data_IF_643262967391
#
_entry.id   IF_643262967391
#
_cell.length_a   1.000
_cell.length_b   1.000
_cell.length_c   1.000
_cell.angle_alpha   90.00
_cell.angle_beta   90.00
_cell.angle_gamma   90.00
#
_symmetry.space_group_name_H-M   'P 1'
#
loop_
_entity.id
_entity.type
_entity.pdbx_description
1 polymer ?
#
# COMPACT_ATOMS: atom_id res chain seq x y z
N UNK A 1 29.71 -6.73 -2.50
CA UNK A 1 28.76 -7.53 -3.12
C UNK A 1 29.16 -7.82 -4.58
N UNK A 2 29.24 -8.74 -5.44
CA UNK A 2 29.76 -9.53 -6.44
C UNK A 2 28.24 -8.81 -7.63
N UNK A 3 28.24 -8.38 -8.58
CA UNK A 3 27.15 -8.14 -9.60
C UNK A 3 26.21 -9.27 -9.71
N UNK A 4 27.01 -10.20 -9.63
CA UNK A 4 25.90 -11.42 -10.20
C UNK A 4 25.19 -11.76 -9.34
N UNK A 5 25.79 -11.80 -7.71
CA UNK A 5 25.07 -12.36 -6.58
C UNK A 5 23.77 -11.20 -6.73
N UNK A 6 24.05 -9.95 -6.97
CA UNK A 6 23.06 -8.69 -6.41
C UNK A 6 22.15 -9.17 -7.21
N UNK A 7 22.22 -9.12 -9.07
CA UNK A 7 21.61 -9.91 -9.81
C UNK A 7 20.60 -10.89 -9.59
N UNK A 8 21.01 -11.73 -9.10
CA UNK A 8 20.45 -12.94 -8.72
C UNK A 8 19.35 -12.75 -8.04
N UNK A 9 19.61 -12.38 -6.41
CA UNK A 9 19.02 -11.68 -5.72
C UNK A 9 17.95 -10.85 -6.11
N UNK A 10 17.68 -9.62 -6.49
CA UNK A 10 16.51 -9.39 -7.37
C UNK A 10 16.25 -9.42 -8.48
N UNK A 11 16.56 -10.55 -9.02
CA UNK A 11 15.63 -11.72 -9.62
C UNK A 11 14.70 -12.15 -9.36
N UNK A 12 15.39 -12.82 -8.27
CA UNK A 12 14.26 -14.24 -7.28
C UNK A 12 13.51 -13.51 -6.55
N UNK A 13 13.85 -11.65 -6.15
CA UNK A 13 12.62 -11.14 -5.64
C UNK A 13 11.55 -10.90 -6.41
N UNK A 14 12.12 -10.72 -7.68
CA UNK A 14 11.11 -9.94 -8.99
C UNK A 14 10.21 -11.02 -9.36
N UNK A 15 10.84 -12.49 -9.12
CA UNK A 15 9.46 -14.05 -9.59
C UNK A 15 8.66 -14.10 -8.07
N UNK A 16 9.17 -13.80 -7.09
CA UNK A 16 8.67 -13.62 -5.76
C UNK A 16 7.10 -12.80 -5.66
N UNK A 17 7.45 -11.74 -5.89
CA UNK A 17 7.51 -10.91 -5.61
C UNK A 17 7.20 -9.68 -6.75
N UNK A 18 6.26 -9.28 -8.60
CA UNK A 18 6.77 -8.43 -9.06
C UNK A 18 6.28 -6.98 -8.73
N UNK A 19 5.61 -6.84 -7.45
CA UNK A 19 5.66 -5.31 -6.86
C UNK A 19 6.96 -4.95 -6.15
N UNK A 20 7.88 -5.66 -5.41
CA UNK A 20 8.78 -5.89 -5.02
C UNK A 20 9.89 -5.06 -5.23
N UNK A 21 10.28 -3.31 -5.62
CA UNK A 21 11.24 -2.75 -6.32
C UNK A 21 12.21 -2.38 -5.28
N UNK A 22 11.67 -2.83 -3.35
CA UNK A 22 12.77 -2.15 -2.90
C UNK A 22 12.97 -3.09 -1.77
N UNK A 23 14.34 -2.60 -1.48
CA UNK A 23 15.69 -3.25 -0.99
C UNK A 23 16.26 -3.18 -0.42
N UNK A 24 16.31 -3.52 1.32
CA UNK A 24 17.45 -2.98 2.35
C UNK A 24 18.50 -2.94 2.27
N UNK A 25 19.58 -2.42 1.87
CA UNK A 25 21.06 -2.72 1.97
C UNK A 25 21.67 -2.32 2.89
N UNK A 26 23.08 -2.80 3.18
CA UNK A 26 23.93 -2.39 3.86
C UNK A 26 25.80 -1.92 3.22
N UNK A 27 26.17 -1.01 3.23
CA UNK A 27 27.39 -0.34 2.47
C UNK A 27 28.28 -0.74 3.56
N UNK A 28 29.60 -1.00 2.92
CA UNK A 28 31.08 -1.13 3.73
C UNK A 28 31.46 -0.01 4.36
N UNK A 29 31.19 1.03 4.49
CA UNK A 29 31.01 2.11 5.53
C UNK A 29 29.92 2.01 6.83
N UNK A 30 29.32 0.98 6.29
CA UNK A 30 27.98 0.98 7.75
C UNK A 30 27.04 1.35 7.37
N UNK A 31 26.84 2.26 6.36
CA UNK A 31 25.71 2.92 6.21
C UNK A 31 24.80 1.97 5.67
N UNK A 32 23.15 2.11 6.32
CA UNK A 32 21.69 1.14 6.11
C UNK A 32 21.37 2.33 4.58
N UNK A 33 20.53 1.82 3.72
CA UNK A 33 19.95 2.70 2.70
C UNK A 33 18.49 1.69 2.74
N UNK A 34 17.77 2.12 2.48
CA UNK A 34 16.70 1.06 1.47
C UNK A 34 16.39 1.85 -0.05
N UNK A 35 17.01 1.56 -1.28
CA UNK A 35 16.63 1.41 -2.21
C UNK A 35 16.05 1.01 -2.89
N UNK A 36 15.54 1.07 -4.54
CA UNK A 36 14.73 0.84 -5.58
C UNK A 36 15.64 0.25 -6.45
N UNK A 37 15.58 -1.20 -6.50
CA UNK A 37 16.08 -1.57 -7.68
C UNK A 37 15.33 -2.11 -9.02
N UNK A 38 15.70 -2.45 -10.07
CA UNK A 38 15.05 -3.34 -10.93
C UNK A 38 15.57 -3.08 -12.22
N UNK A 39 15.13 -4.47 -13.00
CA UNK A 39 16.16 -4.32 -14.65
C UNK A 39 15.23 -3.65 -15.35
N UNK A 40 16.27 -3.11 -16.26
CA UNK A 40 16.12 -1.97 -17.14
C UNK A 40 15.65 -2.98 -18.56
N UNK A 41 14.93 -2.25 -19.46
CA UNK A 41 14.95 -2.94 -20.93
C UNK A 41 15.91 -4.15 -21.80
N UNK A 42 17.12 -3.66 -21.42
CA UNK A 42 18.56 -4.06 -21.73
C UNK A 42 19.50 -5.08 -20.56
N UNK A 43 18.34 -5.49 -19.59
CA UNK A 43 18.16 -5.93 -18.78
C UNK A 43 19.52 -5.82 -17.41
N UNK A 44 19.95 -4.50 -17.85
CA UNK A 44 20.85 -3.70 -16.49
C UNK A 44 20.22 -4.07 -15.35
N UNK A 45 20.81 -3.84 -14.72
CA UNK A 45 20.62 -4.12 -12.60
C UNK A 45 20.40 -2.17 -12.62
N UNK A 46 19.31 -1.77 -12.65
CA UNK A 46 19.64 -0.24 -12.21
C UNK A 46 18.40 -0.09 -10.74
N UNK A 47 19.47 1.13 -9.95
CA UNK A 47 18.86 2.25 -9.31
C UNK A 47 18.33 3.00 -9.48
N UNK A 48 16.88 3.78 -8.64
CA UNK A 48 16.27 5.00 -9.13
C UNK A 48 16.94 6.29 -7.97
N UNK A 49 17.08 6.60 -8.37
CA UNK A 49 17.77 8.37 -7.65
C UNK A 49 16.49 8.76 -6.44
N UNK A 50 17.23 9.21 -5.35
CA UNK A 50 16.92 9.16 -4.09
C UNK A 50 15.77 9.94 -4.50
N UNK A 51 14.31 10.13 -4.17
CA UNK A 51 12.88 11.13 -4.37
C UNK A 51 12.93 11.77 -5.91
N UNK A 52 13.53 10.53 -6.87
CA UNK A 52 13.19 10.78 -7.97
C UNK A 52 12.03 9.32 -8.40
N UNK A 53 10.92 9.79 -9.37
CA UNK A 53 10.13 8.71 -9.64
C UNK A 53 10.24 7.97 -11.00
N UNK A 54 11.26 8.79 -11.67
CA UNK A 54 11.56 8.51 -13.05
C UNK A 54 13.24 8.14 -13.60
N UNK A 55 14.03 9.17 -12.59
CA UNK A 55 15.65 9.20 -12.70
C UNK A 55 15.94 8.09 -12.17
N UNK A 56 16.78 7.04 -13.04
CA UNK A 56 17.63 5.94 -12.60
C UNK A 56 19.30 6.19 -13.30
N UNK A 57 19.70 4.95 -12.24
CA UNK A 57 20.98 5.10 -13.07
C UNK A 57 21.34 3.36 -12.87
N UNK A 58 22.50 2.80 -13.01
CA UNK A 58 23.42 1.48 -13.20
C UNK A 58 23.58 1.73 -11.53
N UNK A 59 23.22 0.27 -11.19
CA UNK A 59 23.60 0.31 -9.38
C UNK A 59 24.88 -0.42 -9.62
N UNK A 60 25.42 0.44 -8.85
CA UNK A 60 26.65 0.30 -7.66
C UNK A 60 26.77 -0.59 -6.57
N UNK A 61 26.72 -1.77 -6.99
CA UNK A 61 26.66 -2.73 -5.82
C UNK A 61 27.70 -3.12 -5.41
N UNK A 62 28.93 -2.69 -5.79
CA UNK A 62 30.17 -3.02 -5.32
C UNK A 62 30.27 -2.87 -3.79
N UNK A 63 30.07 -1.92 -3.33
CA UNK A 63 30.11 -1.35 -2.14
C UNK A 63 28.34 -1.77 -1.30
N UNK A 64 27.74 -3.07 -1.65
CA UNK A 64 27.00 -3.41 -0.66
C UNK A 64 27.59 -4.73 -0.04
N UNK A 65 27.25 -4.67 0.80
CA UNK A 65 27.62 -5.78 1.76
C UNK A 65 26.25 -6.69 2.39
N UNK A 66 24.97 -6.37 1.96
CA UNK A 66 24.27 -6.94 2.31
C UNK A 66 23.20 -6.27 1.49
N UNK A 67 22.00 -7.43 0.86
CA UNK A 67 21.09 -7.27 -0.17
C UNK A 67 19.77 -7.85 0.35
N UNK A 68 18.67 -7.31 0.77
CA UNK A 68 17.38 -7.85 0.93
C UNK A 68 16.70 -7.45 0.72
N UNK A 69 14.88 -8.19 -0.33
CA UNK A 69 13.89 -7.79 -0.75
C UNK A 69 13.23 -7.15 0.44
N UNK A 70 12.45 -5.98 0.52
CA UNK A 70 11.25 -5.77 1.35
C UNK A 70 10.64 -6.82 1.53
N UNK A 71 10.12 -7.80 0.79
CA UNK A 71 9.28 -8.72 0.57
C UNK A 71 9.61 -9.79 0.16
N UNK A 72 9.63 -10.86 0.88
CA UNK A 72 10.80 -12.22 0.35
C UNK A 72 9.31 -13.13 -0.31
N UNK A 73 7.98 -12.81 -0.09
CA UNK A 73 7.17 -13.54 -1.18
C UNK A 73 5.94 -12.46 -1.20
N UNK A 74 4.95 -13.06 -1.97
CA UNK A 74 3.83 -12.25 -2.26
C UNK A 74 2.71 -12.49 -1.00
N UNK A 75 2.58 -13.38 -0.30
CA UNK A 75 2.12 -13.94 1.00
C UNK A 75 2.78 -12.97 1.55
N UNK A 76 4.24 -13.11 2.46
CA UNK A 76 4.50 -11.89 2.87
C UNK A 76 4.05 -10.28 2.78
N UNK A 77 4.10 -9.86 1.79
CA UNK A 77 3.42 -8.49 1.43
C UNK A 77 1.55 -8.63 1.63
N UNK A 78 1.27 -9.52 1.66
CA UNK A 78 -0.23 -9.53 1.27
C UNK A 78 -0.70 -9.55 3.15
N UNK A 79 0.18 -10.05 3.62
CA UNK A 79 0.04 -10.26 5.63
C UNK A 79 0.84 -8.69 6.03
N UNK A 80 1.38 -8.58 5.68
CA UNK A 80 1.64 -6.80 5.54
C UNK A 80 0.98 -5.90 5.08
N UNK A 81 0.09 -5.58 4.11
CA UNK A 81 -0.98 -4.88 3.79
C UNK A 81 -2.45 -5.21 4.91
N UNK A 82 -2.44 -6.35 5.24
CA UNK A 82 -3.60 -6.67 6.02
C UNK A 82 -3.25 -5.90 7.18
N UNK A 83 -2.05 -6.38 8.03
CA UNK A 83 -1.55 -5.94 9.49
C UNK A 83 -1.60 -4.24 9.27
N UNK A 84 -1.30 -3.82 8.76
CA UNK A 84 -1.47 -2.05 8.09
C UNK A 84 -2.86 -1.76 8.18
N UNK A 85 -3.45 -2.13 7.42
CA UNK A 85 -5.20 -1.77 7.79
C UNK A 85 -5.54 -2.21 8.81
N UNK A 86 -5.19 -3.31 9.48
CA UNK A 86 -5.84 -3.91 10.83
C UNK A 86 -5.84 -2.65 11.68
N UNK A 87 -4.28 -2.57 11.70
CA UNK A 87 -3.26 -1.20 12.54
C UNK A 87 -3.82 -0.01 12.73
N UNK A 88 -4.30 0.49 11.41
CA UNK A 88 -4.57 1.68 11.14
C UNK A 88 -6.25 1.94 11.79
N UNK A 89 -6.74 0.67 11.03
CA UNK A 89 -8.28 0.72 11.69
C UNK A 89 -8.38 1.21 12.96
N UNK A 90 -8.18 -0.23 13.67
CA UNK A 90 -7.90 -0.14 15.75
C UNK A 90 -7.07 1.22 15.61
N UNK A 91 -5.82 1.72 15.26
CA UNK A 91 -6.04 3.08 16.15
C UNK A 91 -7.25 4.25 15.54
N UNK A 92 -7.36 4.61 14.62
CA UNK A 92 -8.31 5.51 14.40
C UNK A 92 -9.49 5.16 14.54
N UNK A 93 -10.66 4.41 15.36
CA UNK A 93 -11.27 3.86 15.30
C UNK A 93 -12.61 4.18 14.20
N UNK A 94 -11.89 4.09 13.11
CA UNK A 94 -12.49 4.10 11.53
C UNK A 94 -12.58 2.75 11.18
N UNK A 95 -13.92 2.06 10.65
CA UNK A 95 -14.09 1.28 9.54
C UNK A 95 -13.99 -0.27 10.61
N UNK A 96 -14.45 0.13 11.99
CA UNK A 96 -14.50 -0.85 12.85
C UNK A 96 -14.85 -2.35 12.69
N UNK A 97 -16.04 -2.43 11.40
CA UNK A 97 -16.97 -3.50 11.35
C UNK A 97 -15.97 -4.72 10.02
N UNK A 98 -14.48 -3.78 9.56
CA UNK A 98 -13.34 -4.35 8.82
C UNK A 98 -12.87 -5.56 10.08
N UNK A 99 -12.40 -4.64 11.13
CA UNK A 99 -11.74 -5.41 12.55
C UNK A 99 -11.66 -7.06 12.44
N UNK A 100 -12.79 -7.48 12.55
CA UNK A 100 -13.24 -8.67 12.91
C UNK A 100 -12.74 -9.47 11.39
N UNK A 101 -12.76 -9.00 10.02
CA UNK A 101 -12.88 -9.09 9.22
C UNK A 101 -10.84 -9.55 8.50
N UNK A 102 -10.15 -8.83 8.66
CA UNK A 102 -9.03 -8.12 8.62
C UNK A 102 -8.11 -9.19 9.62
N UNK A 103 -8.67 -9.35 10.87
CA UNK A 103 -8.46 -10.54 11.68
C UNK A 103 -8.46 -11.95 11.49
N UNK A 104 -9.91 -12.10 10.58
CA UNK A 104 -9.71 -13.34 9.80
C UNK A 104 -8.60 -13.67 9.38
N UNK A 105 -8.25 -12.91 8.27
CA UNK A 105 -7.52 -12.67 7.03
C UNK A 105 -5.86 -13.33 7.45
N UNK A 106 -5.81 -12.61 8.63
CA UNK A 106 -4.05 -12.10 9.03
C UNK A 106 -3.94 -13.69 10.11
N UNK A 107 -5.35 -14.68 10.09
CA UNK A 107 -4.80 -15.49 10.75
C UNK A 107 -4.89 -17.21 9.51
N UNK A 108 -5.01 -16.63 8.54
CA UNK A 108 -4.91 -17.56 7.43
C UNK A 108 -3.69 -18.01 7.43
N UNK A 109 -3.44 -19.67 6.74
CA UNK A 109 -2.31 -19.69 6.37
C UNK A 109 -1.44 -19.28 5.46
N UNK A 110 0.01 -19.50 4.97
CA UNK A 110 0.92 -18.70 3.96
C UNK A 110 -0.22 -19.54 3.08
N UNK A 111 0.29 -21.27 2.65
CA UNK A 111 -0.64 -21.81 1.67
C UNK A 111 -2.04 -21.72 1.17
N UNK A 112 -2.60 -21.28 2.38
CA UNK A 112 -4.08 -20.40 1.41
C UNK A 112 -3.73 -19.28 1.06
N UNK A 113 -3.41 -18.24 1.46
CA UNK A 113 -3.04 -17.09 1.05
C UNK A 113 -2.60 -17.40 -0.74
N UNK A 114 -1.44 -17.89 -0.47
CA UNK A 114 -0.47 -18.46 -1.83
C UNK A 114 -1.14 -19.01 -2.93
N UNK A 115 -2.19 -19.83 -2.82
CA UNK A 115 -3.44 -20.79 -3.57
C UNK A 115 -4.66 -19.19 -3.96
N UNK A 116 -4.84 -18.64 -2.52
CA UNK A 116 -5.75 -17.42 -3.07
C UNK A 116 -5.03 -16.36 -4.50
N UNK A 117 -4.01 -16.41 -4.21
CA UNK A 117 -3.38 -15.23 -4.79
C UNK A 117 -2.93 -15.73 -6.54
N UNK A 118 -3.20 -17.11 -6.43
CA UNK A 118 -2.79 -17.77 -7.82
C UNK A 118 -4.65 -17.93 -8.48
N UNK A 119 -5.89 -18.09 -7.29
CA UNK A 119 -6.81 -18.52 -8.00
C UNK A 119 -7.49 -17.38 -8.67
N UNK A 120 -8.37 -17.42 -9.55
CA UNK A 120 -9.45 -16.58 -10.23
C UNK A 120 -10.20 -15.65 -9.05
N UNK A 121 -10.61 -14.30 -9.77
CA UNK A 121 -11.43 -13.30 -8.96
C UNK A 121 -12.56 -13.77 -8.11
N UNK A 122 -13.56 -15.33 -9.18
CA UNK A 122 -14.41 -15.93 -8.49
C UNK A 122 -14.05 -16.38 -7.67
N UNK A 123 -12.87 -17.27 -7.46
CA UNK A 123 -12.54 -18.46 -6.24
C UNK A 123 -12.17 -17.51 -5.26
N UNK A 124 -11.43 -16.27 -5.20
CA UNK A 124 -11.60 -15.31 -4.17
C UNK A 124 -12.78 -15.04 -3.65
N UNK A 125 -13.48 -14.06 -4.59
CA UNK A 125 -15.08 -13.92 -3.73
C UNK A 125 -15.83 -15.05 -3.22
N UNK A 126 -15.68 -16.20 -3.84
CA UNK A 126 -16.22 -17.46 -3.21
C UNK A 126 -15.88 -17.67 -1.73
N UNK A 127 -14.26 -17.80 -1.62
CA UNK A 127 -13.99 -17.83 -0.43
C UNK A 127 -14.05 -16.59 0.76
N UNK A 128 -13.98 -15.04 0.24
CA UNK A 128 -14.43 -14.34 1.44
C UNK A 128 -15.99 -14.56 1.62
N UNK A 129 -17.33 -15.17 0.74
CA UNK A 129 -18.47 -15.32 0.74
C UNK A 129 -18.23 -16.27 1.88
N UNK A 130 -17.41 -17.39 1.81
CA UNK A 130 -18.11 -18.78 2.72
C UNK A 130 -16.80 -18.43 4.28
N UNK A 131 -15.97 -17.87 4.73
CA UNK A 131 -15.71 -17.03 5.50
C UNK A 131 -16.32 -15.95 6.65
N UNK A 132 -17.86 -15.49 5.91
CA UNK A 132 -18.52 -14.40 6.12
C UNK A 132 -17.72 -12.97 6.39
N UNK A 133 -16.68 -13.02 5.49
CA UNK A 133 -16.21 -11.84 5.00
C UNK A 133 -16.89 -10.88 3.83
N UNK A 134 -17.65 -9.98 4.43
CA UNK A 134 -18.58 -8.98 3.58
C UNK A 134 -18.45 -7.55 3.14
N UNK A 135 -17.09 -7.41 4.33
CA UNK A 135 -16.94 -5.80 4.01
C UNK A 135 -15.46 -5.61 3.11
N UNK A 136 -14.64 -5.98 3.31
CA UNK A 136 -13.61 -6.54 2.18
C UNK A 136 -13.92 -7.11 1.05
N UNK A 137 -14.31 -6.76 0.00
CA UNK A 137 -14.37 -6.61 -1.35
C UNK A 137 -13.58 -7.39 -1.73
N UNK A 138 -13.97 -8.43 -2.98
CA UNK A 138 -12.37 -9.29 -3.45
C UNK A 138 -11.44 -8.45 -4.49
N UNK A 139 -12.15 -7.29 -4.98
CA UNK A 139 -11.53 -6.46 -5.15
C UNK A 139 -10.32 -5.51 -4.33
N UNK A 140 -10.96 -5.68 -3.28
CA UNK A 140 -9.83 -4.93 -2.17
C UNK A 140 -8.76 -5.95 -1.45
N UNK A 141 -9.59 -7.46 -1.37
CA UNK A 141 -8.42 -8.00 -1.22
C UNK A 141 -7.70 -8.74 -2.20
N UNK A 142 -7.75 -8.35 -3.38
CA UNK A 142 -6.81 -8.41 -4.70
C UNK A 142 -5.55 -7.48 -4.31
N UNK A 143 -6.08 -5.96 -4.28
CA UNK A 143 -5.16 -5.15 -3.61
C UNK A 143 -4.28 -5.20 -2.89
N UNK A 144 -4.88 -5.46 -2.04
CA UNK A 144 -3.82 -6.15 -0.49
C UNK A 144 -2.89 -7.38 -0.98
N UNK A 145 -3.17 -8.42 -1.55
CA UNK A 145 -2.74 -9.07 -2.07
C UNK A 145 -1.85 -8.85 -3.44
N UNK A 146 -1.69 -8.18 -4.00
CA UNK A 146 -0.92 -7.95 -5.79
C UNK A 146 -0.20 -6.62 -5.33
N UNK A 147 -0.46 -5.54 -4.76
CA UNK A 147 -0.25 -3.61 -4.93
C UNK A 147 0.31 -3.21 -3.63
N UNK A 148 1.55 -3.15 -3.50
CA UNK A 148 2.28 -2.53 -2.22
C UNK A 148 1.44 -1.41 -2.36
N UNK A 149 1.16 -0.54 -3.01
CA UNK A 149 0.06 0.85 -3.08
C UNK A 149 -0.80 0.62 -2.93
N UNK A 150 -1.41 -1.21 -2.20
CA UNK A 150 -3.01 -0.71 -1.62
C UNK A 150 -3.48 0.22 -0.94
N UNK A 151 -2.51 0.68 -0.02
CA UNK A 151 -2.62 1.65 1.14
C UNK A 151 -1.57 3.10 0.68
N UNK A 152 -1.92 4.23 0.52
CA UNK A 152 -1.63 5.46 0.29
C UNK A 152 -1.46 6.30 1.05
N UNK A 153 -0.79 7.29 1.19
CA UNK A 153 -0.78 8.66 2.20
C UNK A 153 -1.67 9.86 1.10
N UNK A 154 -2.52 10.54 1.66
CA UNK A 154 -3.18 11.42 1.66
C UNK A 154 -1.98 12.98 1.51
N UNK A 155 -2.17 13.16 0.43
CA UNK A 155 -1.31 14.53 -0.18
C UNK A 155 -1.92 15.57 0.21
N UNK A 156 -2.16 16.21 1.02
CA UNK A 156 -2.66 17.19 1.82
C UNK A 156 -2.05 18.57 0.96
N UNK A 157 -0.74 19.04 0.64
CA UNK A 157 0.22 19.50 -0.46
C UNK A 157 0.78 20.42 1.06
N UNK A 158 1.93 21.01 0.71
CA UNK A 158 2.45 22.17 1.62
C UNK A 158 1.42 23.16 1.73
N UNK A 159 0.65 23.64 1.12
CA UNK A 159 -0.25 24.93 1.48
C UNK A 159 -1.51 24.34 2.58
N UNK A 160 -2.00 23.21 2.72
CA UNK A 160 -3.14 22.74 3.08
C UNK A 160 -3.07 21.93 4.22
N UNK A 161 -2.08 22.01 5.16
CA UNK A 161 -1.87 21.43 6.47
C UNK A 161 -2.67 21.50 7.55
N UNK A 162 -2.70 22.82 7.35
CA UNK A 162 -4.65 22.93 7.99
C UNK A 162 -5.41 22.30 8.30
N UNK A 163 -5.48 21.32 7.06
CA UNK A 163 -6.95 20.44 6.59
C UNK A 163 -6.85 19.31 7.40
N UNK A 164 -5.25 18.73 7.40
CA UNK A 164 -5.15 17.75 8.26
C UNK A 164 -5.43 17.83 9.57
N UNK A 165 -4.69 18.90 10.26
CA UNK A 165 -5.05 19.03 11.58
C UNK A 165 -6.73 19.28 11.89
N UNK A 166 -7.49 19.64 10.66
CA UNK A 166 -8.96 19.95 10.88
C UNK A 166 -9.65 18.96 10.99
N UNK A 167 -8.98 17.93 10.16
CA UNK A 167 -9.64 16.86 10.11
C UNK A 167 -9.21 15.75 11.25
N UNK A 168 -7.89 15.79 11.80
CA UNK A 168 -7.49 15.14 12.98
C UNK A 168 -8.32 15.30 14.04
N UNK A 169 -8.89 16.95 14.30
CA UNK A 169 -9.48 17.19 15.24
C UNK A 169 -10.93 17.07 15.52
N UNK A 170 -11.49 16.58 13.92
CA UNK A 170 -13.01 16.18 13.78
C UNK A 170 -13.01 14.79 14.35
N UNK A 171 -12.29 14.29 13.76
CA UNK A 171 -11.98 12.25 14.24
C UNK A 171 -11.79 12.34 15.36
N UNK A 172 -11.08 13.27 16.19
CA UNK A 172 -10.91 12.88 17.99
C UNK A 172 -12.48 13.76 18.57
N UNK A 173 -12.77 14.43 17.91
CA UNK A 173 -14.09 15.19 18.57
C UNK A 173 -15.42 14.12 18.06
N UNK A 174 -15.28 13.55 17.29
CA UNK A 174 -16.66 11.97 16.74
C UNK A 174 -17.09 13.52 15.87
N UNK A 175 -17.30 14.69 15.01
CA UNK A 175 -17.73 15.68 14.55
C UNK A 175 -17.65 15.22 12.86
N UNK A 176 -18.86 15.70 12.16
CA UNK A 176 -19.21 15.51 10.91
C UNK A 176 -17.95 16.41 10.51
N UNK A 177 -17.08 16.09 8.80
CA UNK A 177 -16.26 16.90 8.73
C UNK A 177 -16.32 16.67 6.92
N UNK A 178 -16.54 17.69 6.07
CA UNK A 178 -16.40 17.28 4.52
C UNK A 178 -15.57 18.60 4.24
N UNK A 179 -14.33 18.46 3.70
CA UNK A 179 -13.86 19.64 2.82
C UNK A 179 -13.09 18.83 1.46
N UNK A 180 -13.29 20.16 0.88
CA UNK A 180 -12.41 19.31 -0.74
C UNK A 180 -11.24 20.73 -1.04
N UNK A 181 -10.80 20.70 -1.13
CA UNK A 181 -9.20 21.29 -1.80
C UNK A 181 -8.32 21.10 -3.17
N UNK A 182 -8.31 21.85 -3.92
CA UNK A 182 -7.36 21.82 -5.10
C UNK A 182 -5.85 21.63 -5.17
N UNK A 183 -5.54 20.62 -5.80
CA UNK A 183 -4.18 20.82 -5.96
C UNK A 183 -3.70 20.27 -7.65
N UNK A 184 -3.51 19.14 -7.92
CA UNK A 184 -3.27 18.27 -9.31
C UNK A 184 -4.77 17.97 -9.90
N UNK A 185 -5.18 17.20 -8.94
CA UNK A 185 -6.88 17.46 -8.68
C UNK A 185 -7.69 17.89 -7.50
N UNK A 186 -8.60 17.37 -7.75
CA UNK A 186 -9.90 17.86 -6.75
C UNK A 186 -10.09 17.23 -5.98
N UNK A 187 -9.63 17.14 -4.66
CA UNK A 187 -9.61 16.35 -3.37
C UNK A 187 -10.41 16.90 -2.21
N UNK A 188 -11.30 15.66 -1.66
CA UNK A 188 -12.35 15.72 -1.29
C UNK A 188 -11.74 14.33 -0.09
N UNK A 189 -12.09 15.31 1.61
CA UNK A 189 -12.19 14.48 2.63
C UNK A 189 -13.76 14.45 2.97
N UNK A 190 -14.38 13.52 3.49
CA UNK A 190 -15.74 12.84 3.85
C UNK A 190 -15.67 11.94 5.10
N UNK A 191 -15.92 12.77 6.23
CA UNK A 191 -15.69 11.69 7.33
C UNK A 191 -17.16 11.70 8.20
N UNK A 192 -18.08 10.75 8.29
CA UNK A 192 -19.02 10.39 9.23
C UNK A 192 -18.85 9.81 10.56
N UNK A 193 -19.25 10.35 11.18
CA UNK A 193 -19.21 9.93 12.95
C UNK A 193 -20.22 9.18 13.11
N UNK A 194 -21.46 8.92 12.80
CA UNK A 194 -22.26 8.31 13.01
C UNK A 194 -21.83 6.56 12.59
N UNK A 195 -21.33 6.26 12.09
CA UNK A 195 -20.66 4.61 11.33
C UNK A 195 -19.31 5.03 11.50
N UNK A 196 -19.00 6.10 11.91
CA UNK A 196 -17.18 5.89 12.24
C UNK A 196 -16.51 5.56 10.78
N UNK A 197 -17.09 6.15 9.88
CA UNK A 197 -16.80 5.79 8.57
C UNK A 197 -15.52 7.21 7.58
N UNK A 198 -14.70 7.04 6.90
CA UNK A 198 -14.40 8.40 6.51
C UNK A 198 -14.07 7.77 4.62
N UNK A 199 -14.25 8.58 3.61
CA UNK A 199 -13.66 8.49 2.52
C UNK A 199 -12.67 9.95 1.98
N UNK A 200 -11.64 9.13 0.92
CA UNK A 200 -10.62 10.33 0.75
C UNK A 200 -11.17 10.22 -0.93
N UNK A 201 -10.88 11.14 -1.67
CA UNK A 201 -11.27 11.34 -3.48
C UNK A 201 -10.38 12.53 -4.11
N UNK A 202 -9.82 11.18 -5.05
CA UNK A 202 -8.62 12.30 -6.12
C UNK A 202 -9.68 12.63 -6.97
N UNK A 203 -10.07 13.60 -7.56
CA UNK A 203 -10.74 13.52 -9.09
C UNK A 203 -10.37 14.10 -10.21
N UNK A 204 -10.41 13.84 -11.58
CA UNK A 204 -9.34 14.70 -12.46
C UNK A 204 -10.54 16.03 -12.85
N UNK A 205 -10.07 17.14 -13.21
CA UNK A 205 -11.26 18.34 -12.77
C UNK A 205 -12.04 18.22 -13.28
N UNK A 206 -13.37 18.57 -12.56
CA UNK A 206 -14.53 18.48 -13.45
C UNK A 206 -15.45 17.57 -14.00
N UNK A 207 -14.66 16.42 -14.14
CA UNK A 207 -15.08 15.53 -14.88
C UNK A 207 -15.45 14.45 -14.16
N UNK A 208 -15.89 14.06 -12.69
CA UNK A 208 -16.36 13.45 -11.83
C UNK A 208 -15.63 11.72 -11.95
N UNK A 209 -14.67 11.87 -12.58
CA UNK A 209 -13.80 10.73 -12.44
C UNK A 209 -12.07 10.23 -12.36
N UNK A 210 -12.02 9.71 -11.33
CA UNK A 210 -11.24 10.24 -10.26
C UNK A 210 -11.20 8.57 -9.67
N UNK A 211 -10.28 8.57 -8.17
CA UNK A 211 -9.93 7.48 -7.66
C UNK A 211 -10.27 8.08 -6.00
N UNK A 212 -10.97 6.83 -5.70
CA UNK A 212 -11.61 6.69 -3.95
C UNK A 212 -11.26 5.87 -3.51
N UNK A 213 -11.28 5.84 -2.29
CA UNK A 213 -10.56 6.18 -1.16
C UNK A 213 -11.41 5.36 0.00
N UNK A 214 -10.82 4.86 1.05
CA UNK A 214 -11.11 4.49 2.21
C UNK A 214 -10.07 5.06 2.98
N UNK A 215 -10.17 5.90 4.23
CA UNK A 215 -9.51 6.80 5.02
C UNK A 215 -9.74 5.65 5.97
N UNK A 216 -8.06 5.13 6.48
CA UNK A 216 -7.73 4.34 7.59
C UNK A 216 -7.65 5.13 9.08
N UNK A 217 -7.20 6.88 8.74
CA UNK A 217 -6.60 7.15 9.24
C UNK A 217 -6.65 8.59 8.95
N UNK A 218 -5.62 9.66 9.41
CA UNK A 218 -5.69 11.06 9.14
C UNK A 218 -4.81 11.02 7.99
N UNK A 219 -4.12 10.16 7.52
CA UNK A 219 -2.94 10.08 6.56
C UNK A 219 -2.96 9.32 5.38
N UNK A 220 -3.31 8.05 5.90
CA UNK A 220 -3.20 6.81 4.80
C UNK A 220 -4.88 6.07 4.64
N UNK A 221 -4.68 6.08 3.40
CA UNK A 221 -6.23 5.53 2.67
C UNK A 221 -5.57 4.63 1.57
N UNK A 222 -6.84 3.27 1.99
CA UNK A 222 -7.02 2.19 1.16
C UNK A 222 -7.88 2.13 -0.16
N UNK A 223 -7.64 1.46 -1.51
CA UNK A 223 -8.40 1.41 -2.34
C UNK A 223 -9.41 0.26 -1.43
N UNK A 224 -11.12 1.48 -1.72
CA UNK A 224 -12.38 0.35 -2.04
C UNK A 224 -12.80 0.11 -3.40
N UNK A 225 -12.07 -0.42 -4.00
CA UNK A 225 -12.11 -0.35 -5.28
C UNK A 225 -13.42 -0.95 -5.86
N UNK A 226 -14.97 -0.25 -5.44
CA UNK A 226 -15.50 -1.00 -5.96
C UNK A 226 -16.53 1.21 -6.24
N UNK A 227 -15.81 1.06 -7.85
CA UNK A 227 -17.15 0.96 -8.67
C UNK A 227 -17.51 -0.19 -9.41
#
# INVERSE_FOLDING_TARGET
>A
MELTEATEIVRKSNEACPSNLWFYTRYNNGQYAKVRLFFSSSGKLCQFKKNSSDQYEEAEVSEMTYLRPQFGSKVQLAFANIMRMLTYTTQSGLWQNLIPELTKLSNESEDKLLYLYEASYKEQAEYLKKKGIVHITPRMFRSMMYDRKCIRSVYYGKGNLNIKTRYQEALAKKKEFAISWRMTYDNTIVFNPKDMTAKYSEEYRGQKAGHYYMLLDDIHAAFPKDK
#
